data_IF_736850595740
#
_entry.id   IF_736850595740
#
_cell.length_a   1.000
_cell.length_b   1.000
_cell.length_c   1.000
_cell.angle_alpha   90.00
_cell.angle_beta   90.00
_cell.angle_gamma   90.00
#
_symmetry.space_group_name_H-M   'P 1'
#
loop_
_entity.id
_entity.type
_entity.pdbx_description
1 polymer ?
#
# COMPACT_ATOMS: atom_id res chain seq x y z
N UNK A 1 -19.33 -3.90 2.48
CA UNK A 1 -18.23 -3.00 2.65
C UNK A 1 -18.13 -2.43 3.74
N UNK A 2 -16.37 -3.29 4.25
CA UNK A 2 -15.64 -3.17 5.07
C UNK A 2 -15.20 -1.76 5.16
N UNK A 3 -15.42 -0.74 6.06
CA UNK A 3 -14.24 0.55 5.44
C UNK A 3 -12.72 0.15 6.60
N UNK A 4 -11.95 0.33 6.45
CA UNK A 4 -10.58 0.41 6.93
C UNK A 4 -10.74 1.21 7.71
N UNK A 5 -9.88 1.23 9.61
CA UNK A 5 -9.76 1.92 10.85
C UNK A 5 -8.85 2.78 10.46
N UNK A 6 -8.13 3.69 9.24
CA UNK A 6 -7.49 4.82 9.02
C UNK A 6 -8.18 5.61 8.40
N UNK A 7 -9.26 4.86 7.65
CA UNK A 7 -10.55 5.78 7.16
C UNK A 7 -11.12 6.96 7.63
N UNK A 8 -11.38 6.20 9.21
CA UNK A 8 -12.70 6.74 9.43
C UNK A 8 -12.49 8.38 10.18
N UNK A 9 -11.16 8.99 10.24
CA UNK A 9 -11.47 10.27 10.52
C UNK A 9 -11.27 10.96 9.60
N UNK A 10 -10.83 10.15 8.10
CA UNK A 10 -11.10 10.79 6.86
C UNK A 10 -12.45 11.24 6.28
N UNK A 11 -13.34 10.13 6.51
CA UNK A 11 -14.63 9.78 6.56
C UNK A 11 -15.62 10.93 7.24
N UNK A 12 -15.01 11.16 8.21
CA UNK A 12 -15.67 11.82 9.24
C UNK A 12 -15.56 13.54 8.60
N UNK A 13 -14.27 13.95 8.69
CA UNK A 13 -13.93 15.43 8.00
C UNK A 13 -14.63 15.44 6.95
N UNK A 14 -14.83 14.26 5.48
CA UNK A 14 -15.18 14.36 4.95
C UNK A 14 -16.43 14.85 4.45
N UNK A 15 -17.39 13.95 5.51
CA UNK A 15 -18.66 14.30 5.71
C UNK A 15 -19.38 16.28 6.02
N UNK A 16 -18.29 16.15 6.52
CA UNK A 16 -18.95 17.75 7.68
C UNK A 16 -18.39 18.93 6.67
N UNK A 17 -17.23 18.44 5.98
CA UNK A 17 -16.89 19.39 4.53
C UNK A 17 -17.70 19.58 3.82
N UNK A 18 -18.54 18.22 3.22
CA UNK A 18 -19.79 18.16 2.18
C UNK A 18 -20.46 18.95 2.38
N UNK A 19 -21.47 18.14 3.73
CA UNK A 19 -21.84 19.08 4.76
C UNK A 19 -22.00 20.56 4.30
N UNK A 20 -21.36 20.99 4.61
CA UNK A 20 -20.51 22.45 4.83
C UNK A 20 -20.66 23.04 3.12
N UNK A 21 -20.00 22.56 2.55
CA UNK A 21 -20.66 23.11 1.23
C UNK A 21 -22.08 23.16 0.47
N UNK A 22 -22.36 21.75 0.95
CA UNK A 22 -23.80 22.04 0.25
C UNK A 22 -24.50 22.66 0.75
N UNK A 23 -24.77 23.10 2.28
CA UNK A 23 -25.40 23.78 2.96
C UNK A 23 -25.01 25.28 2.78
N UNK A 24 -23.60 25.95 2.81
CA UNK A 24 -23.54 27.30 2.34
C UNK A 24 -23.85 27.44 0.99
N UNK A 25 -24.15 26.01 -0.53
CA UNK A 25 -24.77 26.11 -1.33
C UNK A 25 -26.02 26.28 -1.80
N UNK A 26 -26.95 26.21 -0.57
CA UNK A 26 -28.15 26.46 -0.39
C UNK A 26 -28.43 27.81 -0.37
N UNK A 27 -27.94 27.88 1.00
CA UNK A 27 -27.75 29.21 1.41
C UNK A 27 -27.80 30.43 0.68
N UNK A 28 -26.81 30.51 -0.48
CA UNK A 28 -26.45 31.63 -0.98
C UNK A 28 -26.43 31.64 -2.55
N UNK A 29 -26.71 29.78 -2.96
CA UNK A 29 -27.02 30.06 -4.70
C UNK A 29 -28.47 29.85 -4.98
N UNK A 30 -29.32 31.37 -5.57
CA UNK A 30 -30.83 30.90 -5.86
C UNK A 30 -30.89 30.03 -6.81
N UNK A 31 -29.88 29.12 -7.70
CA UNK A 31 -30.16 28.60 -8.81
C UNK A 31 -30.29 26.74 -8.09
N UNK A 32 -31.36 26.55 -8.51
CA UNK A 32 -31.38 24.32 -7.89
C UNK A 32 -31.04 24.02 -8.65
N UNK A 33 -30.94 24.21 -10.22
CA UNK A 33 -29.82 23.01 -10.70
C UNK A 33 -28.21 22.81 -10.82
N UNK A 34 -27.90 24.76 -9.81
CA UNK A 34 -26.31 24.13 -9.46
C UNK A 34 -26.24 23.65 -8.38
N UNK A 35 -27.64 24.13 -7.44
CA UNK A 35 -27.31 22.87 -5.74
C UNK A 35 -27.07 21.65 -6.19
N UNK A 36 -28.26 21.21 -7.19
CA UNK A 36 -28.31 19.49 -7.51
C UNK A 36 -27.06 19.16 -7.97
N UNK A 37 -26.30 20.26 -8.80
CA UNK A 37 -24.92 19.86 -9.38
C UNK A 37 -23.78 19.81 -8.80
N UNK A 38 -23.96 20.46 -7.58
CA UNK A 38 -22.57 20.84 -6.75
C UNK A 38 -23.15 19.29 -5.19
N UNK A 39 -24.11 19.25 -4.98
CA UNK A 39 -24.70 17.84 -4.52
C UNK A 39 -24.41 16.64 -4.74
N UNK A 40 -24.34 16.44 -6.16
CA UNK A 40 -23.71 15.52 -7.23
C UNK A 40 -22.26 14.76 -7.10
N UNK A 41 -21.71 15.85 -7.35
CA UNK A 41 -20.40 16.22 -6.98
C UNK A 41 -19.87 15.57 -6.15
N UNK A 42 -20.54 16.54 -4.67
CA UNK A 42 -20.29 16.03 -3.11
C UNK A 42 -20.50 14.64 -2.98
N UNK A 43 -21.36 14.29 -3.41
CA UNK A 43 -21.41 12.51 -3.28
C UNK A 43 -20.79 11.47 -4.26
N UNK A 44 -20.15 11.88 -5.09
CA UNK A 44 -18.92 11.36 -5.83
C UNK A 44 -18.14 11.45 -5.23
N UNK A 45 -17.45 12.60 -4.76
CA UNK A 45 -16.71 12.63 -4.08
C UNK A 45 -16.50 11.75 -2.68
N UNK A 46 -17.97 12.00 -1.84
CA UNK A 46 -17.94 10.81 -0.98
C UNK A 46 -17.88 9.16 -1.14
N UNK A 47 -18.30 9.16 -2.19
CA UNK A 47 -18.04 7.63 -2.85
C UNK A 47 -16.68 7.12 -2.98
N UNK A 48 -15.59 8.12 -3.64
CA UNK A 48 -14.44 7.91 -4.04
C UNK A 48 -13.56 7.99 -2.51
N UNK A 49 -13.82 9.20 -1.49
CA UNK A 49 -13.59 8.56 -0.16
C UNK A 49 -13.56 6.91 0.69
N UNK A 50 -15.05 6.90 0.60
CA UNK A 50 -15.60 5.45 0.79
C UNK A 50 -14.58 4.26 0.28
N UNK A 51 -14.55 4.51 -0.81
CA UNK A 51 -14.01 3.34 -2.42
C UNK A 51 -12.10 2.96 -1.70
N UNK A 52 -11.54 4.33 -1.65
CA UNK A 52 -10.40 4.39 -1.05
C UNK A 52 -9.53 3.89 0.04
N UNK A 53 -10.40 3.44 1.57
CA UNK A 53 -10.58 2.90 2.69
C UNK A 53 -11.38 1.57 2.64
N UNK A 54 -11.48 1.07 1.81
CA UNK A 54 -12.25 0.20 1.59
C UNK A 54 -11.46 -1.11 2.13
N UNK A 55 -11.70 -1.91 3.00
CA UNK A 55 -11.25 -3.47 3.55
C UNK A 55 -11.89 -4.15 3.14
N UNK A 56 -11.82 -5.28 2.16
CA UNK A 56 -12.36 -6.72 1.69
C UNK A 56 -11.28 -7.73 2.13
N UNK A 57 -12.20 -8.06 2.93
CA UNK A 57 -12.14 -9.78 3.38
C UNK A 57 -10.99 -10.99 1.91
N UNK A 58 -9.99 -10.81 2.33
CA UNK A 58 -9.25 -11.89 1.07
C UNK A 58 -9.08 -13.22 2.27
N UNK A 59 -9.36 -14.64 1.33
CA UNK A 59 -9.14 -15.71 1.91
C UNK A 59 -7.38 -15.91 1.16
N UNK A 60 -6.34 -15.92 2.19
CA UNK A 60 -5.14 -15.85 2.06
C UNK A 60 -4.48 -17.23 2.23
N UNK A 61 -3.92 -18.02 0.99
CA UNK A 61 -3.49 -19.12 1.38
C UNK A 61 -1.97 -19.05 1.38
N UNK A 62 -1.87 -19.44 2.88
CA UNK A 62 -0.54 -19.45 4.02
C UNK A 62 0.39 -20.60 3.21
N UNK A 63 1.60 -20.31 2.31
CA UNK A 63 2.49 -21.34 2.21
C UNK A 63 3.84 -20.74 2.72
N UNK A 64 4.55 -21.57 3.36
CA UNK A 64 5.99 -21.14 3.74
C UNK A 64 6.89 -21.23 2.45
N UNK A 65 6.88 -21.69 1.80
CA UNK A 65 7.38 -21.74 0.12
C UNK A 65 7.27 -20.41 -0.68
N UNK A 66 5.97 -19.73 -0.66
CA UNK A 66 5.19 -18.61 -1.37
C UNK A 66 6.16 -17.03 -0.75
N UNK A 67 6.16 -15.98 -2.05
CA UNK A 67 6.20 -15.13 -1.12
C UNK A 67 4.97 -13.86 -1.90
N UNK A 68 4.02 -13.50 -1.25
CA UNK A 68 2.78 -13.60 -1.79
C UNK A 68 3.26 -11.46 -1.79
N UNK A 69 1.83 -11.24 -2.64
CA UNK A 69 1.68 -9.84 -3.15
C UNK A 69 1.15 -9.01 -1.50
N UNK A 70 2.39 -7.81 -1.07
CA UNK A 70 1.77 -7.13 -0.15
C UNK A 70 0.52 -6.31 -0.65
N UNK A 71 0.28 -5.76 -1.31
CA UNK A 71 -0.51 -5.23 -2.09
C UNK A 71 -1.00 -4.93 -3.28
N UNK A 72 -2.71 -4.27 -3.81
CA UNK A 72 -3.02 -4.21 -4.92
C UNK A 72 -2.07 -3.33 -5.75
N UNK A 73 -2.06 -3.71 -7.10
CA UNK A 73 -1.45 -2.62 -7.67
C UNK A 73 -0.94 -3.65 -9.27
N UNK A 74 0.06 -2.71 -9.94
CA UNK A 74 0.44 -2.84 -11.58
C UNK A 74 2.17 -3.32 -10.72
N UNK A 75 2.62 -4.13 -11.13
CA UNK A 75 4.23 -4.61 -11.43
C UNK A 75 4.77 -4.05 -11.99
N UNK A 76 6.03 -2.82 -11.74
CA UNK A 76 6.31 -1.92 -12.54
C UNK A 76 7.97 -1.87 -12.89
N UNK A 77 8.56 -2.73 -11.85
CA UNK A 77 9.65 -3.27 -11.88
C UNK A 77 10.03 -4.76 -11.18
N UNK A 78 11.11 -5.34 -12.26
CA UNK A 78 11.48 -6.82 -12.00
C UNK A 78 13.20 -6.24 -12.48
N UNK A 79 13.74 -6.55 -11.51
CA UNK A 79 15.45 -6.03 -11.66
C UNK A 79 16.36 -7.03 -10.16
N UNK A 80 17.54 -7.11 -10.84
CA UNK A 80 18.39 -7.12 -9.71
C UNK A 80 19.46 -6.19 -9.29
N UNK A 81 19.44 -5.88 -7.74
CA UNK A 81 20.09 -4.63 -7.54
C UNK A 81 20.66 -5.21 -6.52
N UNK A 82 21.70 -4.52 -5.55
CA UNK A 82 22.34 -4.58 -3.91
C UNK A 82 21.37 -3.65 -3.43
N UNK A 83 21.10 -4.48 -2.66
CA UNK A 83 20.09 -3.81 -0.95
C UNK A 83 20.83 -3.18 0.15
N UNK A 84 21.33 -1.98 -0.09
CA UNK A 84 22.56 -1.65 0.94
C UNK A 84 21.80 -1.47 2.48
N UNK A 85 21.09 -1.34 2.82
CA UNK A 85 20.26 -0.61 3.92
C UNK A 85 20.55 -1.78 5.36
N UNK A 86 20.13 -2.83 4.94
CA UNK A 86 19.70 -4.36 6.06
C UNK A 86 20.10 -5.40 5.13
N UNK A 87 19.86 -5.71 3.61
CA UNK A 87 20.73 -7.11 3.15
C UNK A 87 22.06 -6.93 2.86
N UNK A 88 22.62 -5.90 2.61
CA UNK A 88 23.97 -5.88 1.95
C UNK A 88 23.98 -6.72 1.19
N UNK A 89 22.98 -7.26 0.21
CA UNK A 89 23.60 -8.48 -0.67
C UNK A 89 22.82 -8.10 -2.14
N UNK A 90 22.92 -8.90 -2.97
CA UNK A 90 22.26 -8.99 -4.37
C UNK A 90 20.81 -9.65 -3.95
N UNK A 91 19.99 -9.12 -4.35
CA UNK A 91 18.15 -9.28 -4.24
C UNK A 91 17.59 -9.39 -5.59
N UNK A 92 16.70 -9.70 -6.06
CA UNK A 92 15.46 -9.54 -6.83
C UNK A 92 14.71 -8.40 -6.02
N UNK A 93 14.53 -7.05 -6.76
CA UNK A 93 13.55 -6.20 -6.58
C UNK A 93 12.31 -6.48 -7.34
N UNK A 94 10.86 -6.53 -6.60
CA UNK A 94 10.03 -6.42 -7.46
C UNK A 94 8.79 -5.22 -6.59
N UNK A 95 8.20 -4.37 -8.12
CA UNK A 95 8.08 -3.26 -7.37
C UNK A 95 6.67 -3.04 -8.19
N UNK A 96 5.62 -2.85 -7.31
CA UNK A 96 4.29 -2.63 -7.50
C UNK A 96 3.70 -1.33 -7.05
N UNK A 97 3.23 -0.77 -8.11
CA UNK A 97 2.71 0.55 -8.11
C UNK A 97 1.43 0.83 -7.88
N UNK A 98 0.68 1.02 -6.82
CA UNK A 98 -0.69 1.20 -6.32
C UNK A 98 -1.49 2.38 -6.92
N UNK A 99 -2.31 2.64 -7.51
CA UNK A 99 -3.19 3.58 -8.34
C UNK A 99 -4.38 4.43 -7.01
N UNK A 100 -4.55 5.38 -7.00
CA UNK A 100 -5.55 5.59 -5.92
C UNK A 100 -6.80 4.36 -5.88
N UNK A 101 -7.40 3.74 -7.05
CA UNK A 101 -8.45 3.11 -7.16
C UNK A 101 -8.02 1.64 -6.49
N UNK A 102 -6.90 1.27 -6.26
CA UNK A 102 -6.60 0.00 -5.53
C UNK A 102 -6.77 -0.30 -4.09
N UNK A 103 -6.73 -0.95 -3.44
CA UNK A 103 -6.76 -1.49 -2.18
C UNK A 103 -5.66 -1.00 -1.48
N UNK A 104 -5.35 -0.37 -0.48
CA UNK A 104 -4.18 -0.11 -0.21
C UNK A 104 -3.88 -0.20 1.53
N UNK A 105 -5.08 -1.19 1.93
CA UNK A 105 -4.57 -2.47 2.92
C UNK A 105 -3.20 -3.02 2.51
N UNK A 106 -2.04 -3.19 3.27
CA UNK A 106 -1.90 -4.16 2.92
C UNK A 106 -1.65 -5.54 4.02
N UNK A 107 -0.73 -6.73 3.34
CA UNK A 107 -0.62 -8.08 3.92
C UNK A 107 0.98 -8.17 4.29
N UNK A 108 1.36 -8.85 5.18
CA UNK A 108 2.82 -9.47 5.16
C UNK A 108 2.44 -10.51 3.99
N UNK A 109 4.18 -10.28 3.04
CA UNK A 109 4.73 -11.56 2.10
C UNK A 109 5.11 -12.31 2.16
N UNK A 110 5.40 -12.95 3.77
CA UNK A 110 5.51 -14.32 4.08
C UNK A 110 5.72 -13.95 5.38
N UNK A 111 5.41 -15.42 6.01
CA UNK A 111 5.10 -15.96 7.51
C UNK A 111 6.77 -15.89 8.02
N UNK A 112 6.75 -15.58 9.41
CA UNK A 112 8.24 -15.66 9.42
C UNK A 112 8.15 -14.22 10.96
N UNK A 113 9.24 -13.70 11.14
CA UNK A 113 9.85 -12.94 12.58
C UNK A 113 10.47 -11.78 11.88
N UNK A 114 9.69 -10.99 12.30
CA UNK A 114 10.31 -9.41 11.86
C UNK A 114 11.57 -9.19 12.48
N UNK A 115 12.27 -9.27 12.06
CA UNK A 115 13.48 -9.01 12.62
C UNK A 115 14.72 -7.07 12.19
N UNK A 116 13.52 -6.26 11.14
CA UNK A 116 13.59 -5.22 11.19
C UNK A 116 12.49 -4.23 10.31
N UNK A 117 12.65 -3.10 11.67
CA UNK A 117 11.36 -2.19 10.88
C UNK A 117 12.12 -0.88 10.92
N UNK A 118 12.05 0.06 10.03
CA UNK A 118 12.44 1.27 10.70
C UNK A 118 11.38 2.15 9.46
N UNK A 119 11.13 3.08 10.04
CA UNK A 119 10.57 4.54 9.19
C UNK A 119 11.87 5.16 8.96
N UNK A 120 11.58 5.92 7.42
CA UNK A 120 12.73 7.02 6.86
C UNK A 120 12.10 8.07 6.90
N UNK A 121 12.07 9.50 7.36
CA UNK A 121 11.17 11.14 6.85
C UNK A 121 12.28 10.67 5.40
N UNK A 122 11.46 11.79 4.21
CA UNK A 122 12.33 11.91 2.85
C UNK A 122 10.56 12.64 2.10
N UNK A 123 11.34 12.63 0.98
CA UNK A 123 10.30 13.35 0.32
C UNK A 123 9.12 13.10 -0.53
N UNK A 124 8.03 13.82 -1.24
CA UNK A 124 6.63 12.78 -2.34
C UNK A 124 6.87 13.26 -3.52
N UNK A 125 7.65 12.65 -3.52
CA UNK A 125 7.97 12.25 -5.49
C UNK A 125 7.00 11.30 -5.68
N UNK A 126 6.70 11.59 -7.15
CA UNK A 126 5.69 10.87 -7.73
C UNK A 126 6.10 9.07 -7.43
N UNK A 127 5.06 8.37 -6.90
CA UNK A 127 5.68 6.92 -6.30
C UNK A 127 6.37 6.34 -7.50
N UNK A 128 6.16 6.72 -9.10
CA UNK A 128 6.65 5.75 -9.91
C UNK A 128 8.11 6.47 -10.54
N UNK A 129 8.49 7.44 -9.88
CA UNK A 129 10.10 8.37 -10.20
C UNK A 129 10.95 7.02 -9.84
N UNK A 130 12.28 6.91 -10.31
CA UNK A 130 13.25 6.06 -10.44
C UNK A 130 13.34 5.71 -8.83
N UNK A 131 14.02 7.68 -8.55
CA UNK A 131 14.19 7.85 -7.19
C UNK A 131 13.74 7.70 -5.76
N UNK A 132 11.94 7.51 -6.18
CA UNK A 132 11.36 7.60 -4.86
C UNK A 132 11.11 6.24 -4.34
N UNK A 133 12.37 5.15 -4.78
CA UNK A 133 12.56 4.28 -3.52
C UNK A 133 13.69 4.41 -2.50
N UNK A 134 14.56 5.25 -2.33
CA UNK A 134 15.19 5.88 -1.80
C UNK A 134 14.88 6.99 -1.20
N UNK A 135 14.39 8.32 -1.92
CA UNK A 135 14.25 9.32 -1.38
C UNK A 135 13.24 9.80 -0.88
N UNK A 136 11.77 9.16 -1.15
CA UNK A 136 10.65 9.45 -0.62
C UNK A 136 10.91 8.71 0.76
N UNK A 137 9.56 9.33 1.69
CA UNK A 137 9.05 9.37 3.01
C UNK A 137 8.61 7.56 2.99
N UNK A 138 9.51 6.78 3.49
CA UNK A 138 9.50 5.24 3.54
C UNK A 138 9.49 4.32 4.84
N UNK A 139 8.98 3.26 5.07
CA UNK A 139 9.33 2.06 5.94
C UNK A 139 9.73 0.97 5.22
N UNK A 140 11.21 0.11 5.98
CA UNK A 140 11.69 -0.36 6.05
C UNK A 140 11.61 -2.12 6.46
N UNK A 141 11.07 -3.13 6.05
CA UNK A 141 10.25 -3.95 7.28
C UNK A 141 11.31 -5.46 6.30
N UNK A 142 12.17 -5.73 7.52
CA UNK A 142 12.57 -7.28 7.01
C UNK A 142 11.82 -8.56 7.88
N UNK A 143 11.39 -9.47 7.20
CA UNK A 143 10.92 -10.59 8.09
C UNK A 143 12.15 -11.74 7.68
N UNK A 144 12.24 -12.82 9.07
CA UNK A 144 13.37 -13.66 8.60
C UNK A 144 11.98 -14.97 8.90
N UNK A 145 12.36 -15.84 7.41
CA UNK A 145 11.60 -16.80 7.62
C UNK A 145 11.76 -17.99 8.12
N UNK A 146 11.63 -19.25 8.42
CA UNK A 146 11.96 -20.31 9.28
C UNK A 146 12.83 -20.87 8.61
N UNK A 147 12.98 -20.50 7.29
CA UNK A 147 14.09 -21.32 6.39
C UNK A 147 15.24 -20.40 6.50
N UNK A 148 15.59 -18.98 7.37
CA UNK A 148 16.23 -18.55 7.44
C UNK A 148 16.49 -17.25 6.18
N UNK A 149 15.54 -17.59 4.91
CA UNK A 149 15.44 -16.52 4.61
C UNK A 149 14.97 -15.04 4.48
N UNK A 150 15.58 -13.79 4.24
CA UNK A 150 15.39 -12.61 4.60
C UNK A 150 14.67 -12.44 3.20
N UNK A 151 13.28 -11.61 3.63
CA UNK A 151 12.35 -11.00 2.52
C UNK A 151 12.55 -9.58 3.23
N UNK A 152 12.78 -7.98 2.74
CA UNK A 152 12.37 -7.00 3.10
C UNK A 152 11.46 -6.65 1.99
N UNK A 153 10.51 -5.83 2.50
CA UNK A 153 9.84 -4.95 2.08
C UNK A 153 9.75 -3.52 2.03
N UNK A 154 9.32 -2.83 1.73
CA UNK A 154 9.60 -1.40 1.52
C UNK A 154 8.29 -0.74 1.18
N UNK A 155 7.41 0.03 1.97
CA UNK A 155 6.66 0.77 2.10
C UNK A 155 6.83 2.31 1.35
N UNK A 156 6.46 2.90 0.55
CA UNK A 156 6.87 3.77 -0.12
C UNK A 156 6.03 4.97 -0.38
N UNK A 157 5.95 6.72 0.20
CA UNK A 157 5.08 7.57 -0.26
C UNK A 157 5.17 7.87 -1.54
N UNK A 158 3.81 8.14 -1.60
CA UNK A 158 3.78 9.29 -3.30
C UNK A 158 3.84 10.73 -3.44
N UNK A 159 3.63 10.82 -4.25
CA UNK A 159 3.29 12.87 -4.18
C UNK A 159 2.05 13.29 -3.32
N UNK A 160 1.39 12.67 -3.34
CA UNK A 160 -0.37 12.97 -2.92
C UNK A 160 -0.11 12.20 -1.17
N UNK A 161 0.35 10.96 -1.26
CA UNK A 161 0.75 10.01 -0.15
C UNK A 161 1.29 10.46 1.10
N UNK A 162 1.15 11.13 2.49
CA UNK A 162 1.60 11.90 3.40
C UNK A 162 1.86 10.82 4.70
N UNK A 163 1.48 9.99 4.46
CA UNK A 163 1.56 8.91 5.63
C UNK A 163 0.83 7.69 5.14
N UNK A 164 2.45 6.96 5.79
CA UNK A 164 2.40 5.45 5.90
C UNK A 164 2.31 4.99 7.31
N UNK A 165 1.25 3.85 7.38
CA UNK A 165 0.81 2.98 8.60
C UNK A 165 1.37 1.82 8.25
N UNK A 166 2.80 1.92 9.02
CA UNK A 166 3.16 0.35 9.16
C UNK A 166 2.56 -0.28 10.15
N UNK A 167 2.51 -1.33 10.63
CA UNK A 167 2.15 -2.27 11.81
C UNK A 167 3.30 -3.04 12.36
N UNK A 168 4.24 -3.25 11.45
CA UNK A 168 5.62 -3.58 11.92
C UNK A 168 6.35 -3.84 13.05
N UNK A 169 5.93 -4.42 13.84
CA UNK A 169 6.64 -4.62 15.09
C UNK A 169 8.12 -5.56 15.66
N UNK A 170 8.88 -5.03 15.61
CA UNK A 170 10.43 -5.97 15.32
C UNK A 170 10.42 -6.68 16.34
N UNK A 171 10.54 -7.76 16.38
CA UNK A 171 10.87 -8.68 16.80
C UNK A 171 9.41 -10.02 17.18
N UNK A 172 8.38 -9.19 16.73
CA UNK A 172 7.02 -10.16 16.55
C UNK A 172 7.08 -10.79 15.34
N UNK A 173 6.25 -12.29 15.28
CA UNK A 173 5.82 -13.42 14.68
C UNK A 173 5.17 -12.64 14.00
N UNK A 174 4.96 -12.91 12.49
CA UNK A 174 3.77 -12.71 11.44
C UNK A 174 3.52 -13.76 10.55
N UNK A 175 2.15 -13.82 9.99
CA UNK A 175 2.21 -14.52 9.06
C UNK A 175 1.52 -13.59 7.62
N UNK A 176 1.22 -14.29 6.81
CA UNK A 176 0.78 -14.00 5.33
C UNK A 176 -0.84 -13.65 5.13
N UNK A 177 -1.38 -13.63 6.11
CA UNK A 177 -2.99 -13.18 6.53
C UNK A 177 -3.05 -12.46 7.20
N UNK A 178 -1.71 -11.95 7.74
CA UNK A 178 -1.74 -10.63 8.43
C UNK A 178 -2.01 -9.04 8.25
N UNK A 179 -2.46 -8.07 8.26
CA UNK A 179 -2.26 -6.55 8.02
C UNK A 179 -0.67 -6.34 8.38
N UNK A 180 -0.03 -5.83 7.72
CA UNK A 180 1.22 -4.94 7.91
C UNK A 180 1.05 -3.59 7.75
N UNK A 181 0.18 -3.10 7.23
CA UNK A 181 -0.17 -1.46 6.95
C UNK A 181 -0.98 -0.96 6.12
N UNK A 182 -1.19 0.30 5.90
CA UNK A 182 -1.63 1.18 5.04
C UNK A 182 -1.25 1.91 4.39
N UNK A 183 -1.28 2.70 3.57
CA UNK A 183 -0.60 3.76 2.79
C UNK A 183 -1.68 4.74 2.40
N UNK A 184 -1.63 5.84 2.61
CA UNK A 184 -2.84 6.80 2.15
C UNK A 184 -2.33 7.29 0.76
N UNK A 185 -3.34 7.58 -0.17
CA UNK A 185 -3.07 8.35 -1.30
C UNK A 185 -2.17 7.90 -2.13
N UNK A 186 -2.04 6.55 -2.76
CA UNK A 186 -0.95 6.92 -3.97
C UNK A 186 0.70 6.33 -4.04
N UNK A 187 1.21 5.46 -3.82
CA UNK A 187 2.30 4.38 -3.08
C UNK A 187 2.29 3.77 -4.23
N UNK A 188 4.28 2.46 -3.61
CA UNK A 188 4.63 2.14 -4.15
C UNK A 188 4.88 0.71 -3.03
N UNK A 189 5.34 -0.16 -3.25
CA UNK A 189 5.76 -1.03 -2.37
C UNK A 189 6.58 -1.64 -3.52
N UNK A 190 8.34 -2.01 -2.73
CA UNK A 190 9.11 -2.32 -3.07
C UNK A 190 9.42 -4.04 -2.05
N UNK A 191 9.39 -4.95 -2.78
CA UNK A 191 9.52 -6.26 -2.46
C UNK A 191 11.44 -6.70 -2.56
N UNK A 192 12.43 -7.08 -1.43
CA UNK A 192 13.28 -7.52 -2.32
C UNK A 192 13.45 -9.02 -1.57
N UNK A 193 13.60 -9.82 -2.06
CA UNK A 193 13.81 -11.06 -2.47
C UNK A 193 14.82 -11.96 -2.86
N UNK A 194 15.67 -13.14 -2.00
CA UNK A 194 16.55 -13.77 -2.72
C UNK A 194 16.65 -13.91 -4.12
N UNK A 195 17.86 -13.78 -4.54
CA UNK A 195 18.16 -13.62 -6.00
C UNK A 195 17.58 -14.83 -6.37
N UNK A 196 17.82 -16.25 -5.46
CA UNK A 196 17.60 -17.65 -6.49
C UNK A 196 16.30 -17.88 -6.38
N UNK A 197 15.35 -17.18 -5.74
CA UNK A 197 13.47 -17.38 -5.73
C UNK A 197 13.06 -17.12 -7.31
N UNK A 198 12.43 -17.94 -7.81
CA UNK A 198 11.49 -18.33 -9.10
C UNK A 198 10.26 -17.16 -9.05
N UNK A 199 10.76 -16.18 -9.74
CA UNK A 199 9.48 -15.03 -10.36
C UNK A 199 8.58 -16.14 -10.72
N UNK A 200 6.94 -15.59 -10.69
CA UNK A 200 5.25 -16.11 -10.77
C UNK A 200 4.95 -15.62 -11.61
N UNK A 201 5.53 -13.74 -11.99
CA UNK A 201 4.32 -12.49 -12.11
C UNK A 201 6.00 -12.19 -13.23
N UNK A 202 5.10 -11.07 -14.02
CA UNK A 202 5.67 -10.43 -15.59
C UNK A 202 5.68 -8.93 -15.04
N UNK A 203 6.21 -7.73 -15.73
CA UNK A 203 5.96 -7.00 -16.40
C UNK A 203 4.73 -6.46 -16.35
N UNK A 204 4.52 -5.52 -15.92
CA UNK A 204 2.91 -4.98 -16.39
C UNK A 204 1.63 -5.78 -16.09
N UNK A 205 1.62 -6.51 -14.70
CA UNK A 205 1.27 -7.88 -14.30
C UNK A 205 0.03 -6.86 -13.73
N UNK A 206 -1.23 -7.39 -13.47
CA UNK A 206 -2.62 -7.19 -12.71
C UNK A 206 -1.68 -7.81 -10.84
N UNK A 207 -1.82 -7.11 -9.90
CA UNK A 207 -1.17 -7.78 -9.22
C UNK A 207 -2.41 -7.66 -7.42
N UNK A 208 -2.73 -8.83 -6.86
CA UNK A 208 -3.83 -8.38 -6.01
C UNK A 208 -3.23 -8.78 -4.78
N UNK A 209 -3.15 -7.96 -3.69
CA UNK A 209 -2.77 -8.49 -2.64
C UNK A 209 -2.90 -9.26 -1.77
N UNK A 210 -2.53 -10.47 -1.23
CA UNK A 210 -2.78 -11.48 -0.24
C UNK A 210 -3.18 -12.72 -1.32
N UNK A 211 -3.09 -12.73 -2.06
CA UNK A 211 -3.49 -13.43 -3.27
C UNK A 211 -2.66 -13.89 -4.68
N UNK A 212 -2.07 -12.69 -5.45
CA UNK A 212 -0.95 -12.78 -6.19
C UNK A 212 0.14 -13.84 -5.71
N UNK A 213 1.00 -14.86 -6.16
CA UNK A 213 2.43 -15.64 -5.55
C UNK A 213 3.07 -14.45 -6.52
N UNK A 214 4.26 -13.70 -6.13
CA UNK A 214 5.23 -12.92 -6.59
C UNK A 214 6.28 -13.97 -6.88
N UNK A 215 6.73 -14.85 -5.94
CA UNK A 215 7.84 -15.63 -6.06
C UNK A 215 7.52 -16.93 -5.68
N UNK A 216 8.40 -18.12 -5.34
CA UNK A 216 8.81 -19.32 -4.60
C UNK A 216 9.82 -18.90 -4.47
N UNK A 217 10.52 -19.23 -2.69
CA UNK A 217 11.78 -19.54 -2.53
C UNK A 217 12.80 -20.40 -3.04
#
# INVERSE_FOLDING_TARGET
>A
MKIHREGYPTIILGLLFISLVNGLSYYFIPFIYLNIFISIISLVFFYLILHFFRNPIRDVLVNDKHIIAPSDGKLVVIENVVENEFLNEECTQLSIFMSPLNVHKQWYPSNGKVIYSKYHPGKYLVAWHPKSSTENERSTIVIETKQKNKILYRQIAGAVARRICNYAIEGSNVNQNMEAGFIKFGSRIDVYIPKKSHIKVALDDTIIGGKTILAEL
#
